data_IF_873701305005
#
_entry.id   IF_873701305005
#
_cell.length_a   1.000
_cell.length_b   1.000
_cell.length_c   1.000
_cell.angle_alpha   90.00
_cell.angle_beta   90.00
_cell.angle_gamma   90.00
#
_symmetry.space_group_name_H-M   'P 1'
#
loop_
_entity.id
_entity.type
_entity.pdbx_description
1 polymer ?
#
# COMPACT_ATOMS: atom_id res chain seq x y z
N UNK A 1 17.76 -7.85 -6.95
CA UNK A 1 19.55 -8.83 -6.80
C UNK A 1 18.89 -10.16 -7.27
N UNK A 2 19.28 -10.73 -7.96
CA UNK A 2 18.96 -12.63 -7.05
C UNK A 2 19.57 -13.15 -6.14
N UNK A 3 18.58 -13.93 -5.63
CA UNK A 3 18.30 -15.05 -4.49
C UNK A 3 18.58 -16.46 -4.91
N UNK A 4 19.44 -16.76 -3.69
CA UNK A 4 19.37 -18.28 -4.31
C UNK A 4 18.77 -18.48 -3.24
N UNK A 5 17.69 -19.34 -2.77
CA UNK A 5 17.15 -19.83 -1.37
C UNK A 5 17.53 -21.49 -1.35
N UNK A 6 18.50 -22.24 -1.80
CA UNK A 6 19.32 -23.14 -1.30
C UNK A 6 20.47 -23.07 -0.72
N UNK A 7 20.92 -21.66 -0.78
CA UNK A 7 22.45 -21.31 -0.12
C UNK A 7 21.68 -20.33 1.05
N UNK A 8 20.70 -19.70 0.99
CA UNK A 8 20.29 -18.16 1.34
C UNK A 8 21.05 -17.28 0.73
N UNK A 9 21.69 -17.21 0.07
CA UNK A 9 22.92 -16.17 -0.69
C UNK A 9 22.03 -15.08 -1.32
N UNK A 10 22.50 -13.79 -1.56
CA UNK A 10 22.36 -12.61 -2.59
C UNK A 10 23.24 -12.69 -3.28
N UNK A 11 23.10 -12.19 -4.30
CA UNK A 11 25.02 -11.78 -5.17
C UNK A 11 24.23 -10.28 -5.27
N UNK A 12 25.67 -9.48 -5.59
CA UNK A 12 25.54 -8.09 -5.76
C UNK A 12 26.16 -7.95 -6.99
N UNK A 13 25.93 -7.01 -8.02
CA UNK A 13 25.96 -6.43 -9.23
C UNK A 13 26.91 -7.09 -9.94
N UNK A 14 28.41 -7.28 -8.99
CA UNK A 14 29.62 -7.71 -9.30
C UNK A 14 29.55 -9.25 -8.99
N UNK A 15 28.81 -9.98 -9.14
CA UNK A 15 28.81 -11.47 -8.77
C UNK A 15 28.95 -11.75 -7.49
N UNK A 16 29.47 -10.90 -6.18
CA UNK A 16 29.66 -11.58 -5.13
C UNK A 16 28.74 -11.57 -4.31
N UNK A 17 29.16 -12.87 -3.73
CA UNK A 17 28.08 -13.37 -2.35
C UNK A 17 27.66 -12.63 -1.42
N UNK A 18 26.63 -12.17 -1.73
CA UNK A 18 25.82 -11.61 0.41
C UNK A 18 25.26 -12.67 1.08
N UNK A 19 26.03 -12.90 2.52
CA UNK A 19 25.77 -14.01 3.27
C UNK A 19 25.51 -13.76 4.25
N UNK A 20 24.39 -14.08 4.67
CA UNK A 20 23.72 -13.89 6.16
C UNK A 20 24.65 -13.62 7.34
N UNK A 21 24.11 -12.54 8.09
CA UNK A 21 24.97 -12.31 9.20
C UNK A 21 24.44 -12.47 10.21
N UNK A 22 23.17 -11.29 10.32
CA UNK A 22 22.49 -11.51 11.90
C UNK A 22 20.85 -11.54 11.32
N UNK A 23 20.26 -11.22 12.08
CA UNK A 23 18.70 -10.68 12.73
C UNK A 23 18.49 -9.66 13.30
N UNK A 24 18.05 -8.73 12.49
CA UNK A 24 17.63 -7.60 13.54
C UNK A 24 16.22 -7.58 13.77
N UNK A 25 15.80 -7.31 15.23
CA UNK A 25 14.45 -7.21 15.93
C UNK A 25 14.09 -6.13 16.03
N UNK A 26 13.06 -5.23 15.42
CA UNK A 26 12.52 -4.04 16.31
C UNK A 26 10.81 -4.07 16.64
N UNK A 27 10.60 -3.87 18.06
CA UNK A 27 9.51 -3.60 17.99
C UNK A 27 8.78 -2.67 18.49
N UNK A 28 7.57 -2.59 17.82
CA UNK A 28 7.12 -1.28 17.44
C UNK A 28 6.14 -0.62 18.71
N UNK A 29 5.63 0.52 18.62
CA UNK A 29 5.00 1.12 20.19
C UNK A 29 3.61 0.18 20.48
N UNK A 30 3.10 -0.46 19.72
CA UNK A 30 1.71 -1.94 19.45
C UNK A 30 2.28 -2.87 19.87
N UNK A 31 3.24 -2.91 20.51
CA UNK A 31 4.24 -4.51 20.70
C UNK A 31 4.72 -4.86 19.62
N UNK A 32 4.35 -5.11 18.44
CA UNK A 32 4.71 -5.74 17.12
C UNK A 32 6.10 -6.12 16.65
N UNK A 33 6.51 -7.21 16.66
CA UNK A 33 8.09 -7.18 16.11
C UNK A 33 8.23 -7.57 14.57
N UNK A 34 9.28 -6.65 14.10
CA UNK A 34 9.74 -6.93 12.72
C UNK A 34 10.95 -7.22 12.78
N UNK A 35 11.42 -8.28 12.54
CA UNK A 35 12.27 -9.17 12.16
C UNK A 35 13.20 -9.04 10.71
N UNK A 36 13.95 -8.78 10.29
CA UNK A 36 14.91 -8.09 9.34
C UNK A 36 16.29 -9.33 9.23
N UNK A 37 16.25 -9.73 8.45
CA UNK A 37 18.01 -10.33 8.34
C UNK A 37 18.44 -9.52 7.33
N UNK A 38 19.53 -9.36 8.00
CA UNK A 38 21.05 -8.43 7.23
C UNK A 38 21.94 -9.81 6.26
N UNK A 39 22.26 -9.35 5.49
CA UNK A 39 23.35 -9.81 4.78
C UNK A 39 24.32 -8.95 4.62
N UNK A 40 25.36 -9.42 4.69
CA UNK A 40 26.79 -8.59 4.30
C UNK A 40 28.06 -9.08 2.58
N UNK A 41 27.88 -8.11 1.66
CA UNK A 41 29.06 -8.67 0.96
C UNK A 41 30.46 -9.14 1.26
N UNK A 42 30.67 -10.53 1.11
CA UNK A 42 32.15 -10.68 1.23
C UNK A 42 33.02 -10.18 1.04
N UNK A 43 33.46 -8.89 0.63
CA UNK A 43 34.26 -8.03 0.47
C UNK A 43 34.03 -7.25 -1.11
N UNK A 44 34.13 -5.69 -0.58
CA UNK A 44 33.81 -4.85 -1.03
C UNK A 44 34.85 -4.39 -1.56
N UNK A 45 36.24 -4.41 -1.05
CA UNK A 45 37.49 -4.26 -1.51
C UNK A 45 37.86 -3.46 -2.51
N UNK A 46 39.09 -2.59 -3.38
CA UNK A 46 38.53 -2.38 -4.65
C UNK A 46 37.13 -2.48 -5.47
N UNK A 47 36.26 -2.35 -5.26
CA UNK A 47 35.52 -2.49 -6.02
C UNK A 47 35.12 -1.09 -7.41
N UNK A 48 35.06 -1.32 -7.85
CA UNK A 48 35.14 -0.55 -9.05
C UNK A 48 33.95 0.42 -9.09
N UNK A 49 32.47 -0.21 -8.26
CA UNK A 49 31.09 -0.07 -8.53
C UNK A 49 30.84 0.59 -7.39
N UNK A 50 31.41 0.60 -6.22
CA UNK A 50 31.65 0.77 -4.75
C UNK A 50 30.63 2.08 -4.44
N UNK A 51 30.93 2.81 -5.14
CA UNK A 51 30.75 4.33 -5.27
C UNK A 51 29.14 4.56 -5.38
N UNK A 52 28.97 4.02 -6.66
CA UNK A 52 27.57 3.95 -7.35
C UNK A 52 26.48 2.71 -6.25
N UNK A 53 27.50 1.53 -5.64
CA UNK A 53 26.56 0.77 -5.45
C UNK A 53 25.74 0.90 -3.54
N UNK A 54 26.50 1.44 -2.85
CA UNK A 54 26.82 1.75 -1.59
C UNK A 54 27.04 2.80 -0.74
N UNK A 55 26.67 3.52 0.22
CA UNK A 55 27.11 4.04 0.74
C UNK A 55 28.19 4.00 2.22
N UNK A 56 28.44 2.62 2.48
CA UNK A 56 28.64 1.99 3.75
C UNK A 56 30.04 2.14 3.30
N UNK A 57 30.88 2.73 4.53
CA UNK A 57 32.30 2.82 4.79
C UNK A 57 32.91 0.97 4.11
N UNK A 58 32.17 0.48 4.90
CA UNK A 58 32.80 -0.82 4.82
C UNK A 58 32.56 -1.61 3.67
N UNK A 59 31.53 -3.48 3.74
CA UNK A 59 30.81 -3.78 2.88
C UNK A 59 29.82 -3.53 2.76
N UNK A 60 29.48 -3.83 2.11
CA UNK A 60 27.73 -3.57 1.25
C UNK A 60 26.49 -4.17 2.41
N UNK A 61 25.69 -3.83 3.05
CA UNK A 61 24.59 -4.59 3.63
C UNK A 61 23.29 -4.53 2.96
N UNK A 62 22.87 -5.47 2.88
CA UNK A 62 21.37 -5.90 2.41
C UNK A 62 20.29 -6.12 3.40
N UNK A 63 19.15 -5.18 3.74
CA UNK A 63 18.10 -5.85 4.66
C UNK A 63 17.25 -6.41 4.11
N UNK A 64 16.86 -7.11 4.59
CA UNK A 64 15.23 -8.12 4.11
C UNK A 64 14.36 -8.63 4.97
N UNK A 65 13.02 -8.33 5.36
CA UNK A 65 12.33 -8.15 5.83
C UNK A 65 11.49 -9.44 4.66
N UNK A 66 11.39 -10.86 5.23
CA UNK A 66 10.99 -11.73 4.35
C UNK A 66 9.24 -11.92 4.90
N UNK A 67 8.82 -11.51 5.86
CA UNK A 67 7.69 -11.26 5.96
C UNK A 67 7.24 -10.38 5.02
N UNK A 68 7.56 -9.35 4.94
CA UNK A 68 7.02 -8.28 4.57
C UNK A 68 6.92 -8.41 2.61
N UNK A 69 8.07 -9.07 2.75
CA UNK A 69 8.07 -9.39 1.40
C UNK A 69 7.03 -10.40 0.32
N UNK A 70 6.61 -11.55 1.41
CA UNK A 70 5.84 -12.11 1.22
C UNK A 70 4.45 -11.58 1.29
N UNK A 71 3.71 -10.70 2.52
CA UNK A 71 2.63 -9.72 2.08
C UNK A 71 2.78 -9.31 1.01
N UNK A 72 4.15 -8.63 0.66
CA UNK A 72 4.05 -7.70 -0.64
C UNK A 72 3.52 -8.41 -2.07
N UNK A 73 3.93 -9.80 -1.86
CA UNK A 73 3.74 -11.01 -3.03
C UNK A 73 2.07 -11.11 -3.14
N UNK A 74 1.69 -11.47 -1.95
CA UNK A 74 0.45 -12.00 -1.62
C UNK A 74 -0.48 -10.25 -2.17
N UNK A 75 -0.35 -9.12 -1.50
CA UNK A 75 -1.28 -8.77 -1.76
C UNK A 75 -0.80 -7.82 -3.59
N UNK A 76 0.34 -8.31 -3.91
CA UNK A 76 0.04 -8.01 -5.32
C UNK A 76 -0.99 -8.70 -6.33
N UNK A 77 -0.72 -10.22 -5.70
CA UNK A 77 -1.75 -11.23 -6.50
C UNK A 77 -3.08 -11.24 -6.35
N UNK A 78 -3.42 -10.72 -5.34
CA UNK A 78 -4.50 -10.40 -4.62
C UNK A 78 -5.36 -9.20 -5.67
N UNK A 79 -4.79 -8.19 -5.90
CA UNK A 79 -4.91 -7.13 -6.49
C UNK A 79 -4.82 -6.77 -8.07
N UNK A 80 -3.93 -8.10 -8.50
CA UNK A 80 -3.76 -8.16 -10.15
C UNK A 80 -4.75 -9.85 -10.70
N UNK A 81 -5.18 -10.40 -9.50
CA UNK A 81 -6.15 -11.24 -9.80
C UNK A 81 -7.72 -10.45 -11.02
N UNK A 82 -8.27 -11.15 -11.69
CA UNK A 82 -9.80 -10.72 -11.84
C UNK A 82 -10.57 -10.44 -11.11
N UNK A 83 -10.69 -10.97 -10.32
CA UNK A 83 -11.67 -10.33 -9.15
C UNK A 83 -10.92 -9.24 -8.37
N UNK A 84 -9.53 -8.82 -7.47
CA UNK A 84 -8.90 -7.75 -7.23
C UNK A 84 -9.10 -7.11 -8.61
N UNK A 85 -9.19 -7.04 -9.40
CA UNK A 85 -8.99 -5.93 -10.66
C UNK A 85 -10.57 -5.44 -10.43
N UNK A 86 -11.66 -6.33 -10.59
CA UNK A 86 -12.70 -5.50 -10.42
C UNK A 86 -13.54 -5.43 -9.32
N UNK A 87 -12.49 -5.37 -8.27
CA UNK A 87 -12.74 -5.00 -6.97
C UNK A 87 -12.15 -3.47 -6.74
N UNK A 88 -10.69 -3.20 -7.21
CA UNK A 88 -10.74 -1.82 -7.39
C UNK A 88 -10.87 -0.77 -8.17
N UNK A 89 -11.61 -1.34 -9.34
CA UNK A 89 -12.16 -0.70 -10.53
C UNK A 89 -13.59 0.02 -9.48
N UNK A 90 -14.75 -1.07 -8.79
CA UNK A 90 -15.81 -0.78 -8.29
C UNK A 90 -15.30 0.38 -7.48
N UNK A 91 -14.37 0.32 -6.51
CA UNK A 91 -13.90 1.10 -5.53
C UNK A 91 -13.10 2.30 -5.92
N UNK A 92 -12.90 2.64 -6.89
CA UNK A 92 -12.47 3.69 -7.51
C UNK A 92 -13.59 4.51 -8.13
N UNK A 93 -14.25 4.00 -8.74
CA UNK A 93 -15.61 4.83 -8.80
C UNK A 93 -16.61 4.82 -7.83
N UNK A 94 -16.75 4.08 -6.91
CA UNK A 94 -17.91 4.22 -5.89
C UNK A 94 -17.30 5.20 -4.54
N UNK A 95 -15.89 4.84 -4.36
CA UNK A 95 -15.63 5.76 -3.20
C UNK A 95 -14.81 6.74 -3.69
N UNK A 96 -13.63 6.80 -3.98
CA UNK A 96 -13.36 7.56 -4.42
C UNK A 96 -13.51 8.76 -5.21
N UNK A 97 -14.90 8.46 -6.35
CA UNK A 97 -15.60 9.28 -6.64
C UNK A 97 -16.76 10.30 -5.81
N UNK A 98 -16.99 9.47 -4.79
CA UNK A 98 -18.03 10.39 -3.90
C UNK A 98 -16.82 10.97 -3.02
N UNK A 99 -15.59 10.64 -2.10
CA UNK A 99 -14.51 11.59 -1.87
C UNK A 99 -14.39 12.77 -2.33
N UNK A 100 -14.07 12.59 -4.05
CA UNK A 100 -13.68 13.54 -4.44
C UNK A 100 -14.33 14.66 -4.66
N UNK A 101 -15.92 14.26 -5.10
CA UNK A 101 -17.16 15.30 -4.85
C UNK A 101 -17.30 16.03 -3.78
N UNK A 102 -17.18 15.11 -2.23
CA UNK A 102 -16.75 15.89 -1.10
C UNK A 102 -15.74 16.68 -0.78
N UNK A 103 -14.73 16.54 -1.28
CA UNK A 103 -13.83 17.46 -0.98
C UNK A 103 -13.83 18.47 -1.54
N UNK A 104 -13.48 18.23 -3.15
CA UNK A 104 -13.48 19.13 -4.25
C UNK A 104 -14.25 19.91 -4.91
N UNK A 105 -15.70 19.42 -4.97
CA UNK A 105 -16.75 20.22 -5.00
C UNK A 105 -17.32 20.92 -4.14
N UNK A 106 -17.41 20.12 -2.95
CA UNK A 106 -18.51 20.89 -1.98
C UNK A 106 -16.98 21.53 -0.76
N UNK A 107 -15.91 21.41 -1.35
CA UNK A 107 -14.94 22.10 -0.42
C UNK A 107 -15.04 22.01 0.99
N UNK A 108 -15.85 20.02 1.12
CA UNK A 108 -15.31 19.69 2.97
C UNK A 108 -13.84 19.59 3.12
N UNK A 109 -13.15 20.53 3.60
CA UNK A 109 -11.74 19.87 4.29
C UNK A 109 -11.60 19.76 5.86
N UNK A 110 -12.75 20.02 6.63
CA UNK A 110 -12.77 20.18 8.04
C UNK A 110 -13.91 19.86 8.42
N UNK A 111 -14.22 19.17 9.92
CA UNK A 111 -15.60 18.61 10.44
C UNK A 111 -15.62 19.84 11.41
N UNK A 112 -16.47 20.86 11.66
CA UNK A 112 -16.83 22.23 12.37
C UNK A 112 -16.98 21.86 13.87
N UNK A 113 -17.88 20.51 14.08
CA UNK A 113 -17.94 19.83 15.09
C UNK A 113 -16.99 19.40 16.09
N UNK A 114 -17.08 19.10 16.98
CA UNK A 114 -15.89 18.31 17.82
C UNK A 114 -16.80 16.87 18.57
N UNK A 115 -16.06 16.50 18.99
CA UNK A 115 -16.48 14.84 19.67
C UNK A 115 -17.15 13.91 18.70
N UNK A 116 -16.88 12.45 19.06
CA UNK A 116 -17.47 11.54 18.02
C UNK A 116 -18.91 11.61 17.86
N UNK A 117 -19.80 12.12 18.84
CA UNK A 117 -21.02 12.00 18.28
C UNK A 117 -21.51 13.33 17.61
N UNK A 118 -20.74 15.09 17.88
CA UNK A 118 -21.31 15.42 16.94
C UNK A 118 -20.38 15.42 15.01
N UNK A 119 -19.36 14.93 15.24
CA UNK A 119 -18.99 14.39 14.01
C UNK A 119 -19.67 13.65 13.21
N UNK A 120 -19.95 12.61 13.94
CA UNK A 120 -20.80 11.33 13.26
C UNK A 120 -22.15 12.10 12.63
N UNK A 121 -22.91 12.71 13.65
CA UNK A 121 -24.28 13.33 12.85
C UNK A 121 -23.69 14.43 11.79
N UNK A 122 -22.38 15.24 11.93
CA UNK A 122 -21.92 16.30 10.74
C UNK A 122 -21.83 15.34 9.41
N UNK A 123 -21.49 14.41 9.86
CA UNK A 123 -20.61 13.30 8.61
C UNK A 123 -21.99 12.41 8.44
N UNK A 124 -23.39 12.19 8.86
CA UNK A 124 -24.33 11.76 8.71
C UNK A 124 -24.93 12.90 7.56
N UNK A 125 -25.14 13.89 7.95
CA UNK A 125 -25.50 15.08 7.02
C UNK A 125 -25.01 15.46 5.71
N UNK A 126 -23.64 15.26 5.80
CA UNK A 126 -22.97 15.27 4.64
C UNK A 126 -23.08 14.38 3.55
N UNK A 127 -23.46 13.46 4.47
CA UNK A 127 -23.53 11.77 3.37
C UNK A 127 -24.90 11.95 2.62
N UNK A 128 -26.10 12.61 3.68
CA UNK A 128 -27.17 12.42 2.79
C UNK A 128 -27.38 13.69 1.84
N UNK A 129 -26.78 15.20 2.24
CA UNK A 129 -27.06 16.23 0.83
C UNK A 129 -25.92 15.74 -0.50
N UNK A 130 -24.65 14.82 -0.15
CA UNK A 130 -24.08 14.00 -1.36
C UNK A 130 -25.48 12.85 -1.82
N UNK A 131 -25.77 11.72 -1.47
CA UNK A 131 -26.73 11.16 -1.87
C UNK A 131 -28.06 11.55 -2.64
N UNK A 132 -28.70 12.73 -1.76
CA UNK A 132 -29.89 13.58 -2.41
C UNK A 132 -29.66 14.38 -3.78
N UNK A 133 -28.52 14.86 -3.71
CA UNK A 133 -27.68 15.49 -5.08
C UNK A 133 -27.43 14.41 -6.49
N UNK A 134 -26.61 13.21 -5.23
CA UNK A 134 -26.68 12.13 -6.51
C UNK A 134 -27.55 11.47 -7.22
N UNK A 135 -28.98 11.80 -6.64
CA UNK A 135 -30.36 10.85 -7.40
C UNK A 135 -31.21 11.92 -7.58
N UNK A 136 -30.89 13.00 -7.30
CA UNK A 136 -31.57 13.84 -8.31
C UNK A 136 -30.98 14.41 -9.89
N UNK A 137 -29.60 14.08 -9.84
CA UNK A 137 -28.59 14.27 -11.10
C UNK A 137 -28.80 12.82 -12.02
N UNK A 138 -29.49 11.64 -11.22
CA UNK A 138 -29.66 10.49 -11.84
C UNK A 138 -30.97 10.54 -12.28
N UNK A 139 -31.90 11.12 -11.67
CA UNK A 139 -33.61 11.72 -12.05
C UNK A 139 -33.70 12.52 -13.34
N UNK A 140 -32.89 13.53 -13.05
CA UNK A 140 -32.36 14.61 -14.34
C UNK A 140 -32.01 13.45 -16.04
N UNK A 141 -31.07 12.91 -15.56
CA UNK A 141 -30.61 12.30 -16.91
C UNK A 141 -31.20 10.82 -17.21
N UNK A 142 -32.06 10.53 -16.24
CA UNK A 142 -33.08 8.99 -16.68
C UNK A 142 -32.07 8.05 -16.37
N UNK A 143 -31.07 8.27 -14.96
CA UNK A 143 -30.31 6.75 -15.29
C UNK A 143 -30.69 6.20 -13.50
N UNK A 144 -31.79 5.86 -13.62
CA UNK A 144 -32.88 5.90 -12.39
C UNK A 144 -32.09 4.26 -12.96
N UNK A 145 -32.19 3.02 -11.46
CA UNK A 145 -31.54 1.62 -11.94
C UNK A 145 -30.53 1.40 -12.54
N UNK A 146 -29.86 2.32 -13.15
CA UNK A 146 -28.33 1.95 -13.66
C UNK A 146 -27.14 2.02 -13.00
N UNK A 147 -26.87 0.49 -12.42
CA UNK A 147 -25.62 -0.05 -11.80
C UNK A 147 -24.89 0.41 -12.97
N UNK A 148 -23.33 1.03 -12.48
CA UNK A 148 -22.57 0.99 -13.09
C UNK A 148 -21.72 0.31 -13.11
N UNK A 149 -21.58 -1.02 -12.04
CA UNK A 149 -21.48 -2.34 -12.21
C UNK A 149 -22.69 -3.38 -11.68
N UNK A 150 -22.16 -4.73 -12.07
CA UNK A 150 -22.82 -5.46 -11.15
C UNK A 150 -23.04 -5.86 -10.14
N UNK A 151 -23.87 -6.15 -9.03
CA UNK A 151 -23.67 -6.34 -7.73
C UNK A 151 -23.30 -7.94 -7.97
N UNK A 152 -22.12 -8.02 -7.23
CA UNK A 152 -21.75 -9.47 -7.19
C UNK A 152 -21.85 -9.70 -5.76
N UNK A 153 -22.83 -10.35 -5.65
CA UNK A 153 -23.81 -10.71 -4.08
C UNK A 153 -22.41 -11.21 -3.18
N UNK A 154 -22.09 -10.73 -2.26
CA UNK A 154 -20.86 -11.49 -1.70
C UNK A 154 -21.70 -12.63 -0.90
#
# INVERSE_FOLDING_TARGET
MPYCPETDIYTCPQGLPLLPVFEKRRKSRTGYVAVTQVYECQSCAGCPIKPKCTKAAGNRRLQVARTFLQHREEALRNITSPLGILLRMNRSIQVEGAFGVLKEDYGFRRFLLRGKKNVRTEYLLLCLGYNVNKLHAKLQGDRCSTLLHEKEIA
#
